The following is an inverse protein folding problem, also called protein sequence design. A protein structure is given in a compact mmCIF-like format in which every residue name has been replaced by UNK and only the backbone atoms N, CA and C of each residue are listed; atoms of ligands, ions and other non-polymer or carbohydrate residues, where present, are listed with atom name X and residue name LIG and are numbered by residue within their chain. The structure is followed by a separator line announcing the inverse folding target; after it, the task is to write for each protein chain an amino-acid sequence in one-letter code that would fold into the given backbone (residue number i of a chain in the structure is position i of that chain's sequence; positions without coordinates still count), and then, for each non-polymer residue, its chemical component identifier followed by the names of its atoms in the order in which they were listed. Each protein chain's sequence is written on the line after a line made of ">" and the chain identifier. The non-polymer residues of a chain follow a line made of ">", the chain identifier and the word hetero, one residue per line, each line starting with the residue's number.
data_IF_428130067898
#
_entry.id   IF_428130067898
#
_cell.length_a   1.000
_cell.length_b   1.000
_cell.length_c   1.000
_cell.angle_alpha   90.00
_cell.angle_beta   90.00
_cell.angle_gamma   90.00
#
_symmetry.space_group_name_H-M   'P 1'
#
loop_
_entity.id
_entity.type
_entity.pdbx_description
1 polymer ?
#
# COMPACT_ATOMS: atom_id res chain seq x y z
N UNK A 1 13.42 14.26 21.50
CA UNK A 1 12.72 13.29 21.65
C UNK A 1 11.57 13.59 22.76
N UNK A 2 10.24 12.95 22.69
CA UNK A 2 9.40 12.66 23.32
C UNK A 2 8.90 11.61 24.26
N UNK A 3 8.36 11.78 25.40
CA UNK A 3 7.71 10.66 26.31
C UNK A 3 6.85 10.57 25.98
N UNK A 4 6.30 11.17 25.54
CA UNK A 4 4.62 10.26 25.51
C UNK A 4 4.30 10.23 23.66
N UNK A 5 3.24 9.40 23.64
CA UNK A 5 2.71 9.17 22.02
C UNK A 5 1.88 9.73 21.66
N UNK A 6 1.95 11.12 21.65
CA UNK A 6 1.42 12.09 21.08
C UNK A 6 2.09 13.22 20.87
N UNK A 7 2.02 14.27 19.96
CA UNK A 7 2.90 15.24 20.00
C UNK A 7 2.06 16.25 19.08
N UNK A 8 2.14 17.23 19.38
CA UNK A 8 1.25 18.87 18.36
C UNK A 8 2.05 19.87 18.30
N UNK A 9 1.70 20.36 17.41
CA UNK A 9 2.21 21.51 16.41
C UNK A 9 1.29 22.24 16.10
N UNK A 10 1.67 23.56 15.57
CA UNK A 10 0.69 24.54 14.67
C UNK A 10 1.43 24.55 13.09
N UNK A 11 0.65 24.07 12.20
CA UNK A 11 1.14 24.06 11.01
C UNK A 11 0.93 25.29 9.84
N UNK A 12 2.07 25.46 9.23
CA UNK A 12 2.10 26.62 8.47
C UNK A 12 0.69 26.46 7.26
N UNK A 13 -0.10 26.78 7.07
CA UNK A 13 -0.85 26.50 5.48
C UNK A 13 0.04 26.37 4.21
N UNK A 14 -0.25 25.11 3.49
CA UNK A 14 0.11 25.00 2.03
C UNK A 14 1.30 24.32 2.40
N UNK A 15 1.84 23.61 3.44
CA UNK A 15 3.15 23.48 3.55
C UNK A 15 2.74 22.02 3.88
N UNK A 16 3.79 21.05 3.09
CA UNK A 16 3.81 19.02 3.36
C UNK A 16 4.55 19.26 4.48
N UNK A 17 4.05 18.90 5.66
CA UNK A 17 4.83 18.18 6.84
C UNK A 17 5.27 17.11 6.52
N UNK A 18 6.19 16.11 7.24
CA UNK A 18 6.79 14.54 7.05
C UNK A 18 7.40 13.81 8.35
N UNK A 19 6.30 13.09 8.69
CA UNK A 19 6.88 12.44 10.33
C UNK A 19 7.55 10.98 9.88
N UNK A 20 8.36 10.72 10.61
CA UNK A 20 8.87 9.12 10.91
C UNK A 20 9.12 9.54 12.59
N UNK A 21 8.77 8.21 13.00
CA UNK A 21 8.97 7.68 14.34
C UNK A 21 10.20 6.88 14.60
N UNK A 22 10.99 6.91 15.69
CA UNK A 22 12.30 5.94 15.64
C UNK A 22 12.29 5.76 17.57
N UNK A 23 12.41 4.33 17.63
CA UNK A 23 12.14 3.93 19.07
C UNK A 23 13.77 4.22 19.48
N UNK A 24 14.49 4.85 20.51
CA UNK A 24 15.42 5.05 21.10
C UNK A 24 14.99 4.25 22.38
N UNK A 25 16.73 3.67 22.64
CA UNK A 25 16.89 2.77 24.31
C UNK A 25 18.37 3.08 24.34
N UNK A 26 19.06 2.71 25.35
CA UNK A 26 20.42 2.36 25.80
C UNK A 26 21.17 1.62 24.63
N UNK A 27 20.71 0.95 23.88
CA UNK A 27 21.33 0.00 22.72
C UNK A 27 21.28 0.63 21.55
N UNK A 28 20.50 1.81 21.75
CA UNK A 28 20.82 2.51 19.81
C UNK A 28 19.31 3.46 20.10
N UNK A 29 19.54 3.62 18.45
CA UNK A 29 18.14 4.05 18.19
C UNK A 29 17.44 2.90 16.85
N UNK A 30 16.57 2.81 16.80
CA UNK A 30 15.49 1.63 16.11
C UNK A 30 15.52 2.60 14.07
N UNK A 31 15.33 1.67 13.43
CA UNK A 31 14.73 2.00 11.90
C UNK A 31 13.73 3.15 12.16
N UNK A 32 12.67 3.74 10.96
CA UNK A 32 12.43 4.87 11.12
C UNK A 32 11.12 4.07 11.14
N UNK A 33 10.24 4.72 11.29
CA UNK A 33 8.70 4.05 11.10
C UNK A 33 8.35 4.70 9.10
N UNK A 34 7.61 4.40 8.79
CA UNK A 34 7.19 4.72 7.37
C UNK A 34 6.92 5.96 7.54
N UNK A 35 7.12 6.76 6.52
CA UNK A 35 6.90 8.12 6.65
C UNK A 35 5.18 8.39 6.28
N UNK A 36 5.08 9.33 7.38
CA UNK A 36 3.74 9.76 7.44
C UNK A 36 3.65 11.79 6.86
N UNK A 37 2.16 11.84 6.31
CA UNK A 37 2.40 13.47 6.37
C UNK A 37 1.16 14.09 6.14
N UNK A 38 1.22 15.30 6.86
CA UNK A 38 0.28 16.15 6.53
C UNK A 38 0.44 17.50 5.83
N UNK A 39 -0.85 18.18 5.21
CA UNK A 39 -1.30 19.59 4.92
C UNK A 39 -2.25 19.69 5.24
N UNK A 40 -2.53 21.04 5.76
CA UNK A 40 -3.18 22.51 5.61
C UNK A 40 -3.48 23.08 4.83
N UNK A 41 -4.54 23.02 4.45
CA UNK A 41 -4.98 23.91 2.83
C UNK A 41 -5.40 25.75 3.78
N UNK A 42 -4.84 26.46 3.16
CA UNK A 42 -5.15 27.99 3.25
C UNK A 42 -6.31 28.52 2.65
N UNK A 43 -6.92 27.15 2.18
CA UNK A 43 -8.21 27.85 1.33
C UNK A 43 -9.05 27.39 2.68
N UNK A 44 -10.04 28.44 3.16
CA UNK A 44 -11.89 28.46 4.21
C UNK A 44 -12.42 27.38 3.79
N UNK A 45 -12.86 26.82 4.99
CA UNK A 45 -13.56 25.88 4.62
C UNK A 45 -13.29 23.74 3.49
N UNK A 46 -11.78 24.08 3.23
CA UNK A 46 -10.91 23.31 3.01
C UNK A 46 -11.35 21.67 3.33
N UNK A 47 -11.78 20.57 2.71
CA UNK A 47 -12.26 19.32 3.26
C UNK A 47 -11.07 18.68 3.64
N UNK A 48 -11.65 17.83 4.60
CA UNK A 48 -10.76 16.83 4.48
C UNK A 48 -10.37 15.20 4.18
N UNK A 49 -8.92 15.52 3.64
CA UNK A 49 -8.61 13.43 2.98
C UNK A 49 -7.73 13.35 4.03
N UNK A 50 -7.95 11.99 3.57
CA UNK A 50 -7.23 10.77 4.47
C UNK A 50 -6.40 9.77 3.65
N UNK A 51 -5.23 9.72 3.60
CA UNK A 51 -4.49 9.22 2.60
C UNK A 51 -3.95 7.74 3.72
N UNK A 52 -4.50 6.38 3.41
CA UNK A 52 -4.28 5.68 4.23
C UNK A 52 -2.81 4.64 3.57
N UNK A 53 -1.81 4.22 4.17
CA UNK A 53 -1.17 3.67 3.98
C UNK A 53 -1.23 2.54 4.52
N UNK A 54 -1.60 1.07 3.51
CA UNK A 54 -1.38 -0.28 3.89
C UNK A 54 -0.38 -0.67 2.50
N UNK A 55 0.14 -0.63 2.46
CA UNK A 55 1.25 -0.99 2.13
C UNK A 55 2.68 -1.15 3.39
N UNK A 56 1.77 -2.40 3.64
CA UNK A 56 3.15 -2.77 5.26
C UNK A 56 3.88 -3.39 4.74
N UNK A 57 3.57 -4.54 4.00
CA UNK A 57 4.38 -5.76 3.49
C UNK A 57 5.98 -5.15 3.43
N UNK A 58 6.76 -5.59 4.11
CA UNK A 58 8.41 -5.86 3.56
C UNK A 58 8.48 -7.14 3.16
N UNK A 59 9.20 -7.14 1.48
CA UNK A 59 8.87 -8.04 1.04
C UNK A 59 10.49 -8.63 -0.23
N UNK A 60 10.88 -9.28 0.12
CA UNK A 60 11.96 -10.08 -0.92
C UNK A 60 11.43 -10.64 -2.32
N UNK A 61 12.41 -11.46 -3.17
CA UNK A 61 11.70 -11.68 -4.63
C UNK A 61 10.86 -13.27 -4.47
N UNK A 62 9.85 -13.58 -5.05
CA UNK A 62 9.73 -14.42 -5.10
C UNK A 62 10.36 -15.85 -4.74
N UNK A 63 10.36 -16.83 -3.81
CA UNK A 63 11.48 -18.11 -4.02
C UNK A 63 11.05 -18.99 -4.88
N UNK A 64 11.94 -19.92 -5.06
CA UNK A 64 11.39 -21.29 -6.13
C UNK A 64 11.94 -21.94 -5.23
N UNK A 65 11.56 -23.30 -5.03
CA UNK A 65 11.93 -24.45 -4.49
C UNK A 65 11.66 -25.74 -4.96
N UNK A 66 11.65 -26.31 -6.46
CA UNK A 66 10.63 -26.86 -6.56
C UNK A 66 11.65 -28.22 -6.92
N UNK A 67 12.15 -28.44 -6.16
CA UNK A 67 13.19 -29.89 -5.70
C UNK A 67 14.36 -29.98 -7.07
N UNK A 68 14.29 -29.25 -7.67
CA UNK A 68 15.20 -29.25 -9.15
C UNK A 68 15.86 -27.93 -9.04
N UNK A 69 15.41 -27.33 -8.54
CA UNK A 69 15.96 -25.56 -8.85
C UNK A 69 15.52 -24.89 -7.53
N UNK A 70 16.53 -23.90 -6.68
CA UNK A 70 16.70 -23.41 -5.65
C UNK A 70 16.58 -21.75 -5.94
N UNK A 71 16.34 -21.06 -5.83
CA UNK A 71 16.71 -19.31 -5.97
C UNK A 71 15.73 -18.37 -5.99
N UNK A 72 15.45 -17.04 -6.80
CA UNK A 72 14.49 -16.26 -6.93
C UNK A 72 13.83 -16.23 -8.24
N UNK A 73 12.88 -16.31 -8.12
CA UNK A 73 12.03 -16.05 -9.49
C UNK A 73 12.00 -14.06 -9.33
N UNK A 74 12.41 -13.69 -9.68
CA UNK A 74 12.27 -12.07 -10.22
C UNK A 74 11.01 -12.04 -11.01
N UNK A 75 11.04 -12.73 -12.02
CA UNK A 75 9.95 -12.35 -13.06
C UNK A 75 8.36 -12.89 -12.05
N UNK A 76 8.06 -13.22 -11.32
CA UNK A 76 6.89 -13.91 -10.50
C UNK A 76 6.91 -12.58 -9.50
N UNK A 77 7.61 -12.24 -8.91
CA UNK A 77 7.76 -11.05 -7.79
C UNK A 77 8.93 -10.92 -7.41
N UNK A 78 9.37 -9.33 -8.04
CA UNK A 78 11.08 -8.58 -7.75
C UNK A 78 11.04 -8.24 -6.27
N UNK A 79 9.94 -8.69 -5.38
CA UNK A 79 10.12 -7.66 -4.49
C UNK A 79 10.13 -6.55 -4.50
N UNK A 80 10.30 -5.80 -3.27
CA UNK A 80 10.14 -4.39 -3.23
C UNK A 80 11.12 -3.78 -2.69
N UNK A 81 11.98 -3.68 -3.15
CA UNK A 81 13.39 -2.77 -3.44
C UNK A 81 13.65 -1.28 -2.81
N UNK A 82 14.45 -1.14 -1.94
CA UNK A 82 14.69 0.37 -1.14
C UNK A 82 16.03 0.71 -1.77
N UNK A 83 16.09 1.53 -2.41
CA UNK A 83 17.17 2.25 -2.59
C UNK A 83 18.59 1.38 -3.08
N UNK A 84 19.78 1.40 -3.13
CA UNK A 84 20.90 0.90 -3.65
C UNK A 84 21.36 -0.38 -3.24
N UNK A 85 20.88 -1.29 -2.02
CA UNK A 85 21.18 -2.51 -1.80
C UNK A 85 21.26 -3.45 -0.66
N UNK A 86 21.07 -4.22 -1.27
CA UNK A 86 20.94 -4.68 -0.51
C UNK A 86 20.86 -5.59 -0.24
N UNK A 87 20.51 -6.20 0.79
CA UNK A 87 20.65 -7.58 1.54
C UNK A 87 19.10 -7.94 0.97
N UNK A 88 19.31 -9.30 0.50
CA UNK A 88 18.25 -9.73 0.55
C UNK A 88 17.55 -10.35 1.92
N UNK A 89 16.19 -10.32 2.05
CA UNK A 89 15.50 -10.18 3.72
C UNK A 89 14.59 -11.41 3.62
N UNK A 90 14.04 -12.07 2.79
CA UNK A 90 13.46 -12.98 2.23
C UNK A 90 11.66 -12.58 2.10
N UNK A 91 10.90 -13.08 1.83
CA UNK A 91 9.55 -12.73 1.11
C UNK A 91 8.76 -11.67 2.06
N UNK A 92 8.91 -11.46 3.13
CA UNK A 92 8.18 -10.74 4.36
C UNK A 92 8.80 -10.83 5.81
N UNK A 93 9.42 -9.72 6.32
CA UNK A 93 10.16 -9.78 7.16
C UNK A 93 9.21 -9.25 8.21
N UNK A 94 8.99 -9.74 9.66
CA UNK A 94 8.35 -9.53 10.76
C UNK A 94 9.25 -9.09 11.41
N UNK A 95 9.46 -8.08 12.61
CA UNK A 95 10.46 -7.71 13.43
C UNK A 95 10.17 -8.20 15.13
N UNK A 96 8.69 -8.22 14.76
CA UNK A 96 8.05 -9.31 15.97
C UNK A 96 8.19 -11.25 15.53
N UNK A 97 9.36 -11.34 17.15
CA UNK A 97 9.39 -12.55 16.72
C UNK A 97 8.22 -13.52 17.20
N UNK A 98 6.71 -12.94 17.57
CA UNK A 98 6.04 -14.25 17.87
C UNK A 98 5.10 -14.19 17.02
N UNK A 99 5.12 -13.30 15.34
CA UNK A 99 4.53 -13.23 14.29
C UNK A 99 5.23 -13.46 13.18
N UNK A 100 6.73 -14.23 13.15
CA UNK A 100 7.38 -14.92 12.39
C UNK A 100 7.17 -16.08 11.63
N UNK A 101 6.71 -16.56 10.88
CA UNK A 101 7.04 -18.00 10.31
C UNK A 101 8.66 -19.21 9.78
N UNK A 102 8.69 -19.65 10.76
CA UNK A 102 9.80 -20.60 11.12
C UNK A 102 10.31 -20.79 10.03
N UNK A 103 9.30 -21.18 9.56
CA UNK A 103 10.08 -22.56 8.35
C UNK A 103 9.00 -22.06 6.96
N UNK A 104 10.07 -22.40 5.72
CA UNK A 104 9.89 -22.13 4.23
C UNK A 104 10.56 -21.55 3.41
N UNK A 105 10.27 -21.18 2.17
CA UNK A 105 11.39 -21.11 1.29
C UNK A 105 11.35 -19.49 1.21
N UNK A 106 12.50 -18.53 1.46
CA UNK A 106 12.49 -17.49 1.61
C UNK A 106 11.76 -16.53 3.17
N UNK A 107 11.56 -17.57 3.64
CA UNK A 107 11.57 -17.14 5.26
C UNK A 107 12.26 -16.91 5.98
N UNK A 108 13.28 -15.65 6.09
CA UNK A 108 14.43 -15.41 6.82
C UNK A 108 13.38 -14.79 8.13
N UNK A 109 12.30 -15.29 8.06
CA UNK A 109 11.70 -15.05 9.70
C UNK A 109 12.06 -14.04 10.33
N UNK A 110 12.86 -13.76 11.77
CA UNK A 110 12.99 -13.18 12.55
C UNK A 110 14.15 -12.26 12.24
N UNK A 111 14.59 -11.32 12.70
CA UNK A 111 16.15 -10.57 12.84
C UNK A 111 16.36 -10.08 13.33
N UNK A 112 17.36 -10.03 13.98
CA UNK A 112 18.32 -9.88 14.78
C UNK A 112 18.91 -7.84 14.64
N UNK A 113 19.73 -7.80 15.03
CA UNK A 113 21.00 -6.40 15.02
C UNK A 113 21.88 -6.95 13.77
N UNK A 114 22.11 -7.73 12.84
CA UNK A 114 22.86 -8.19 11.81
C UNK A 114 22.39 -7.73 10.63
N UNK A 115 21.07 -6.71 10.64
CA UNK A 115 20.67 -5.80 9.67
C UNK A 115 20.75 -4.14 9.87
N UNK A 116 21.65 -3.79 11.32
CA UNK A 116 21.38 -2.54 11.30
C UNK A 116 22.40 -1.86 10.52
N UNK A 117 22.15 -0.49 10.05
CA UNK A 117 22.75 -0.07 9.81
C UNK A 117 22.66 -0.43 7.64
N UNK A 118 22.31 -1.67 7.84
CA UNK A 118 22.47 -1.77 5.95
C UNK A 118 20.85 -1.28 5.62
N UNK A 119 21.02 -1.30 4.68
CA UNK A 119 19.62 -0.93 3.84
C UNK A 119 19.46 -2.98 2.70
N UNK A 120 18.56 -3.05 2.83
CA UNK A 120 17.91 -4.42 2.62
C UNK A 120 16.74 -3.86 1.44
N UNK A 121 16.67 -4.92 0.57
CA UNK A 121 14.83 -4.72 -0.31
C UNK A 121 13.96 -4.83 0.44
N UNK A 122 13.39 -4.06 0.51
CA UNK A 122 11.72 -4.01 0.64
C UNK A 122 11.20 -2.80 0.21
N UNK A 123 10.16 -2.26 0.90
CA UNK A 123 9.43 -1.03 0.95
C UNK A 123 10.07 0.29 1.01
N UNK A 124 9.75 1.30 -0.16
CA UNK A 124 10.11 2.79 0.03
C UNK A 124 9.00 2.79 0.98
N UNK A 125 9.46 4.06 1.82
CA UNK A 125 8.90 4.49 3.01
C UNK A 125 8.38 5.89 2.99
N UNK A 126 8.13 6.33 2.07
CA UNK A 126 7.67 7.78 2.02
C UNK A 126 6.37 7.72 0.85
N UNK A 127 5.73 7.02 0.38
CA UNK A 127 5.06 6.40 -0.65
C UNK A 127 3.55 7.42 -0.22
N UNK A 128 3.08 7.29 0.94
CA UNK A 128 2.09 8.28 1.47
C UNK A 128 2.54 9.54 1.54
N UNK A 129 3.55 10.47 1.55
CA UNK A 129 3.75 11.16 1.42
C UNK A 129 3.84 12.32 -0.08
N UNK A 130 4.06 11.06 -1.01
CA UNK A 130 3.84 11.37 -2.84
C UNK A 130 2.02 11.42 -2.78
N UNK A 131 1.75 10.59 -2.02
CA UNK A 131 -0.33 10.92 -2.51
C UNK A 131 -0.37 12.33 -1.34
N UNK A 132 0.15 12.33 -0.58
CA UNK A 132 -0.34 14.15 0.55
C UNK A 132 0.21 15.08 -0.51
N UNK A 133 0.99 14.94 -1.12
CA UNK A 133 2.00 16.13 -2.03
C UNK A 133 0.80 16.43 -3.07
N UNK A 134 0.29 15.17 -3.92
CA UNK A 134 -0.33 15.71 -4.58
C UNK A 134 -1.48 16.39 -4.80
N UNK A 135 -2.43 15.30 -3.67
CA UNK A 135 -2.96 16.19 -3.27
C UNK A 135 -3.42 17.60 -2.81
N UNK A 136 -2.30 18.02 -1.91
CA UNK A 136 -2.24 19.12 -1.32
C UNK A 136 -2.04 19.89 -2.44
N UNK A 137 -1.30 19.77 -3.71
CA UNK A 137 -0.77 20.52 -4.52
C UNK A 137 -2.12 21.62 -5.19
N UNK A 138 -3.33 20.98 -5.53
CA UNK A 138 -4.79 21.46 -5.93
C UNK A 138 -4.82 22.79 -4.45
N UNK A 139 -4.31 22.83 -3.27
CA UNK A 139 -4.77 24.12 -2.61
C UNK A 139 -6.20 23.73 -1.92
N UNK A 140 -7.00 22.88 -2.66
CA UNK A 140 -8.09 22.67 -1.94
C UNK A 140 -8.26 21.86 -1.36
N UNK A 141 -7.19 20.95 -0.27
CA UNK A 141 -8.11 20.17 0.55
C UNK A 141 -7.07 20.24 1.69
N UNK A 142 -7.19 20.08 2.36
CA UNK A 142 -6.76 19.82 4.11
C UNK A 142 -6.75 18.09 3.68
N UNK A 143 -4.79 17.35 3.93
CA UNK A 143 -4.95 16.01 3.62
C UNK A 143 -3.90 15.80 5.17
N UNK A 144 -4.27 14.89 4.98
CA UNK A 144 -3.41 13.85 6.06
C UNK A 144 -3.06 12.58 5.77
N UNK A 145 -2.03 11.52 6.11
CA UNK A 145 -1.76 10.48 6.14
C UNK A 145 -2.05 9.79 7.39
N UNK A 146 -2.09 8.47 7.36
CA UNK A 146 -2.15 7.29 8.75
C UNK A 146 -1.94 5.92 7.71
N UNK A 147 -1.31 4.73 8.76
CA UNK A 147 -1.23 3.74 8.66
C UNK A 147 -2.64 3.14 8.52
N UNK A 148 -2.70 1.84 7.85
CA UNK A 148 -3.78 0.97 7.79
C UNK A 148 -3.97 0.56 9.56
N UNK A 149 -2.95 -0.10 9.81
CA UNK A 149 -3.50 -0.61 11.68
C UNK A 149 -4.00 0.33 12.10
N UNK A 150 -3.87 1.84 12.05
CA UNK A 150 -3.98 2.47 13.09
C UNK A 150 -5.81 2.63 12.65
N UNK A 151 -6.37 3.02 11.28
CA UNK A 151 -7.54 2.44 10.96
C UNK A 151 -8.44 1.22 12.02
N UNK A 152 -7.47 0.60 11.32
CA UNK A 152 -7.93 -1.44 11.85
C UNK A 152 -8.69 -1.09 13.62
N UNK A 153 -7.53 -0.28 14.36
CA UNK A 153 -7.44 -0.13 15.66
C UNK A 153 -8.37 0.85 16.28
N UNK A 154 -8.88 1.56 15.04
CA UNK A 154 -10.08 2.34 15.59
C UNK A 154 -9.32 3.64 16.03
N UNK A 155 -8.06 4.31 16.00
CA UNK A 155 -7.42 5.51 16.63
C UNK A 155 -7.88 6.31 15.06
N UNK A 156 -7.77 5.96 14.03
CA UNK A 156 -8.21 6.81 12.94
C UNK A 156 -9.61 6.70 12.37
N UNK A 157 -10.96 6.93 12.62
CA UNK A 157 -11.74 7.51 11.98
C UNK A 157 -12.36 7.73 10.55
N UNK A 158 -12.91 7.02 9.81
CA UNK A 158 -12.58 7.14 8.48
C UNK A 158 -14.14 7.91 8.25
N UNK A 159 -14.91 8.15 9.14
CA UNK A 159 -16.35 8.92 8.94
C UNK A 159 -15.82 10.40 9.00
N UNK A 160 -14.47 10.72 9.58
CA UNK A 160 -13.81 12.27 10.22
C UNK A 160 -13.53 12.65 8.76
N UNK A 161 -13.28 11.72 7.20
CA UNK A 161 -13.00 12.49 6.51
C UNK A 161 -14.08 12.61 4.90
N UNK A 162 -14.22 13.28 4.23
CA UNK A 162 -14.86 13.25 3.15
C UNK A 162 -14.48 12.49 1.96
N UNK A 163 -13.15 11.83 1.70
CA UNK A 163 -12.64 10.93 0.97
C UNK A 163 -11.19 10.37 1.60
N UNK A 164 -11.74 9.33 1.33
CA UNK A 164 -10.59 8.18 1.90
C UNK A 164 -9.36 7.60 0.97
N UNK A 165 -8.48 7.87 0.64
CA UNK A 165 -7.38 7.60 -0.65
C UNK A 165 -6.46 6.36 0.18
N UNK A 166 -6.82 5.12 -0.35
CA UNK A 166 -5.69 3.70 -0.14
C UNK A 166 -5.20 3.26 -1.05
N UNK A 167 -3.59 3.66 -0.39
CA UNK A 167 -2.65 2.99 -1.60
C UNK A 167 -1.75 1.82 -0.51
N UNK A 168 -1.91 0.64 -1.51
CA UNK A 168 -1.48 -0.95 -1.30
C UNK A 168 -0.13 -1.34 -1.99
N UNK A 169 0.30 -0.33 -2.72
CA UNK A 169 1.49 -0.80 -3.61
C UNK A 169 1.50 -1.94 -4.17
N UNK A 170 2.44 -2.99 -3.47
CA UNK A 170 2.40 -4.13 -3.72
C UNK A 170 2.03 -4.86 -2.70
N UNK A 171 1.47 -4.73 -1.76
CA UNK A 171 0.59 -5.63 -0.58
C UNK A 171 0.01 -6.71 -1.20
N UNK A 172 0.21 -7.28 -0.49
CA UNK A 172 -0.37 -9.02 -0.94
C UNK A 172 -0.08 -10.09 0.22
N UNK A 173 -1.02 -10.93 0.62
CA UNK A 173 -0.84 -12.06 1.34
C UNK A 173 0.35 -13.26 0.52
N UNK A 174 0.99 -13.72 0.95
CA UNK A 174 2.59 -14.41 0.23
C UNK A 174 2.18 -16.00 0.62
N UNK A 175 1.17 -16.26 1.74
CA UNK A 175 1.04 -17.17 2.58
C UNK A 175 2.20 -17.74 3.50
N UNK A 176 3.07 -17.32 3.85
CA UNK A 176 4.20 -17.91 4.18
C UNK A 176 4.36 -17.37 5.66
N UNK A 177 4.04 -16.10 5.58
CA UNK A 177 3.68 -15.28 7.19
C UNK A 177 2.78 -16.25 7.96
N UNK A 178 2.73 -16.37 9.74
CA UNK A 178 1.84 -15.95 10.51
C UNK A 178 1.04 -15.35 10.24
N UNK A 179 1.27 -14.38 10.22
CA UNK A 179 0.36 -13.21 10.17
C UNK A 179 0.02 -13.01 8.16
N UNK A 180 -1.42 -12.51 8.16
CA UNK A 180 -1.42 -12.62 6.44
C UNK A 180 -1.90 -11.13 5.98
N UNK A 181 -0.94 -10.77 5.42
CA UNK A 181 -0.57 -9.20 4.87
C UNK A 181 -1.74 -8.84 4.02
N UNK A 182 -2.89 -9.52 3.93
CA UNK A 182 -4.05 -8.91 3.07
C UNK A 182 -3.84 -7.38 3.00
N UNK A 183 -4.33 -7.06 1.28
CA UNK A 183 -5.04 -6.08 0.67
C UNK A 183 -5.89 -5.31 1.53
N UNK A 184 -6.88 -5.97 1.52
CA UNK A 184 -8.14 -5.82 2.58
C UNK A 184 -8.55 -6.36 3.91
N UNK A 185 -7.78 -6.50 4.73
CA UNK A 185 -8.08 -6.77 6.19
C UNK A 185 -9.45 -6.87 6.73
N UNK A 186 -9.93 -8.24 7.44
CA UNK A 186 -11.20 -8.39 8.15
C UNK A 186 -11.64 -7.01 8.30
N UNK A 187 -10.57 -6.67 9.35
CA UNK A 187 -11.05 -4.83 9.74
C UNK A 187 -11.51 -4.00 8.64
N UNK A 188 -10.15 -3.89 7.94
CA UNK A 188 -10.74 -2.69 6.79
C UNK A 188 -11.63 -3.17 6.00
N UNK A 189 -12.35 -4.29 5.98
CA UNK A 189 -13.21 -4.21 5.44
C UNK A 189 -14.17 -3.95 5.60
N UNK A 190 -14.44 -4.09 7.30
CA UNK A 190 -15.57 -3.33 8.13
C UNK A 190 -15.59 -1.99 8.21
N UNK A 191 -14.79 -1.54 8.28
CA UNK A 191 -14.34 0.26 8.52
C UNK A 191 -14.80 0.85 7.10
N UNK A 192 -14.82 -0.01 6.30
CA UNK A 192 -14.89 0.62 4.25
C UNK A 192 -16.42 0.57 4.43
N UNK A 193 -17.00 -0.47 5.07
CA UNK A 193 -18.19 -0.97 4.33
C UNK A 193 -19.30 0.24 5.65
N UNK A 194 -19.08 0.59 6.82
CA UNK A 194 -19.14 1.57 7.78
C UNK A 194 -19.34 2.92 6.95
N UNK A 195 -18.03 3.39 6.30
CA UNK A 195 -17.47 4.22 5.71
C UNK A 195 -18.88 4.64 4.16
N UNK A 196 -18.51 3.50 3.89
CA UNK A 196 -19.12 3.94 2.17
C UNK A 196 -20.90 4.13 2.62
N UNK A 197 -21.29 3.29 3.19
CA UNK A 197 -22.88 3.27 3.55
C UNK A 197 -22.93 4.67 4.30
N UNK A 198 -22.49 5.23 4.71
CA UNK A 198 -22.52 6.60 5.21
C UNK A 198 -22.26 7.49 3.72
N UNK A 199 -22.06 7.21 2.65
CA UNK A 199 -21.65 8.26 1.94
C UNK A 199 -20.02 8.65 1.82
N UNK A 200 -19.06 8.15 2.14
CA UNK A 200 -17.69 8.30 2.14
C UNK A 200 -17.54 7.91 1.10
N UNK A 201 -16.68 8.13 0.56
CA UNK A 201 -15.86 8.61 -1.06
C UNK A 201 -14.46 7.95 -0.73
N UNK A 202 -14.18 6.82 -1.32
CA UNK A 202 -13.12 5.90 -1.67
C UNK A 202 -12.45 5.66 -2.73
N UNK A 203 -11.23 6.22 -2.77
CA UNK A 203 -9.94 5.59 -4.04
C UNK A 203 -9.48 5.31 -3.43
N UNK A 204 -8.93 3.62 -4.24
CA UNK A 204 -8.38 2.51 -4.21
C UNK A 204 -6.84 2.35 -5.18
N UNK A 205 -5.91 2.06 -5.14
CA UNK A 205 -4.45 1.68 -5.59
C UNK A 205 -3.72 0.49 -5.06
N UNK A 206 -3.66 -0.05 -5.97
CA UNK A 206 -2.37 -1.41 -5.72
C UNK A 206 -2.21 -2.16 -6.59
N UNK A 207 -0.90 -3.08 -6.69
CA UNK A 207 -1.24 -3.87 -7.89
C UNK A 207 -1.94 -5.27 -7.32
N UNK A 208 -2.68 -5.54 -6.77
CA UNK A 208 -3.12 -7.11 -6.18
C UNK A 208 -4.25 -6.58 -5.55
N UNK A 209 -4.85 -5.59 -5.63
CA UNK A 209 -6.21 -5.15 -5.02
C UNK A 209 -7.67 -6.09 -5.44
N UNK A 210 -7.41 -7.42 -6.31
CA UNK A 210 -8.58 -8.14 -6.66
C UNK A 210 -8.14 -9.05 -6.36
N UNK A 211 -6.66 -9.61 -6.98
CA UNK A 211 -6.48 -10.70 -6.77
C UNK A 211 -5.82 -12.01 -5.63
N UNK A 212 -6.05 -10.56 -4.87
CA UNK A 212 -5.13 -11.53 -3.26
C UNK A 212 -6.61 -11.46 -2.38
N UNK A 213 -7.81 -11.10 -2.92
CA UNK A 213 -9.91 -11.12 -2.32
C UNK A 213 -9.77 -12.75 -2.92
N UNK A 214 -9.61 -13.77 -2.19
CA UNK A 214 -9.62 -15.36 -2.63
C UNK A 214 -10.26 -15.56 -2.24
N UNK A 215 -10.89 -15.92 -0.94
CA UNK A 215 -11.80 -16.09 -0.39
C UNK A 215 -13.45 -15.23 -0.96
N UNK A 216 -14.71 -15.90 -0.90
CA UNK A 216 -15.97 -16.37 -1.17
C UNK A 216 -16.46 -14.85 -0.29
N UNK A 217 -15.98 -14.19 0.87
CA UNK A 217 -16.83 -13.29 1.78
C UNK A 217 -15.36 -12.21 1.07
N UNK A 218 -14.68 -12.38 0.61
CA UNK A 218 -14.00 -11.08 0.10
C UNK A 218 -13.76 -10.98 -1.14
N UNK A 219 -14.41 -12.04 -2.30
CA UNK A 219 -15.02 -11.50 -3.45
C UNK A 219 -16.15 -11.06 -3.73
N UNK A 220 -17.24 -11.50 -2.37
CA UNK A 220 -18.36 -10.58 -1.98
C UNK A 220 -18.17 -9.13 -2.17
N UNK A 221 -17.38 -8.95 -0.95
CA UNK A 221 -17.21 -7.52 -0.63
C UNK A 221 -15.99 -6.65 -1.76
N UNK A 222 -15.35 -7.26 -2.49
CA UNK A 222 -15.14 -6.81 -3.50
C UNK A 222 -16.21 -6.22 -4.59
N UNK A 223 -16.79 -7.07 -4.83
CA UNK A 223 -18.36 -7.37 -6.12
C UNK A 223 -19.37 -6.11 -5.10
N UNK A 224 -19.49 -6.28 -3.96
CA UNK A 224 -20.57 -5.64 -3.79
C UNK A 224 -20.38 -4.11 -3.17
N UNK A 225 -18.96 -3.98 -2.72
CA UNK A 225 -18.57 -2.52 -2.11
C UNK A 225 -18.19 -2.03 -3.64
N UNK A 226 -17.10 -2.15 -4.03
CA UNK A 226 -16.51 -1.79 -5.31
C UNK A 226 -16.39 -2.06 -6.62
N UNK A 227 -17.84 -2.49 -6.74
CA UNK A 227 -18.31 -3.41 -8.11
C UNK A 227 -17.04 -3.62 -9.01
N UNK A 228 -15.94 -4.67 -8.69
CA UNK A 228 -14.91 -4.89 -8.95
C UNK A 228 -14.84 -6.37 -9.29
N UNK A 229 -14.39 -7.67 -10.25
CA UNK A 229 -14.46 -8.94 -10.31
C UNK A 229 -13.04 -8.68 -11.06
N UNK A 230 -12.01 -9.92 -10.59
CA UNK A 230 -10.73 -9.92 -10.90
C UNK A 230 -10.83 -10.60 -12.15
N UNK A 231 -10.16 -10.38 -13.50
CA UNK A 231 -10.40 -10.56 -15.19
C UNK A 231 -8.88 -11.05 -14.78
N UNK A 232 -8.16 -11.48 -14.58
CA UNK A 232 -6.79 -11.76 -14.44
C UNK A 232 -5.31 -10.91 -14.01
N UNK A 233 -4.50 -10.90 -14.71
CA UNK A 233 -3.25 -10.18 -14.07
C UNK A 233 -2.57 -9.90 -15.67
N UNK A 234 -2.28 -8.87 -15.95
CA UNK A 234 -1.72 -7.62 -16.80
C UNK A 234 -0.10 -8.20 -16.51
N UNK A 235 0.65 -9.08 -16.90
CA UNK A 235 2.22 -9.37 -17.02
C UNK A 235 3.06 -8.84 -18.08
N UNK A 236 2.04 -7.92 -19.28
CA UNK A 236 2.81 -7.21 -20.31
C UNK A 236 3.75 -6.05 -20.53
N UNK A 237 5.03 -6.47 -20.26
CA UNK A 237 6.22 -5.72 -20.16
C UNK A 237 6.53 -4.90 -21.85
N UNK A 238 6.25 -5.12 -22.53
CA UNK A 238 6.28 -4.52 -24.34
C UNK A 238 6.09 -2.81 -23.89
N UNK A 239 4.75 -2.93 -23.21
CA UNK A 239 4.00 -1.89 -22.62
C UNK A 239 3.73 -1.55 -21.31
N UNK A 240 3.79 0.05 -21.15
CA UNK A 240 3.63 0.37 -19.59
C UNK A 240 2.77 1.61 -19.27
N UNK A 241 1.50 2.08 -20.39
CA UNK A 241 1.23 2.95 -20.82
C UNK A 241 -0.48 2.17 -20.15
N UNK A 242 -1.14 3.08 -19.33
CA UNK A 242 -2.34 3.45 -18.45
C UNK A 242 -3.25 4.38 -19.30
N UNK A 243 -4.14 4.27 -19.79
CA UNK A 243 -4.73 5.53 -20.29
C UNK A 243 -6.40 5.81 -19.49
N UNK A 244 -6.99 6.80 -19.56
CA UNK A 244 -8.20 6.97 -19.38
C UNK A 244 -8.75 8.10 -18.20
N UNK A 245 -9.84 8.69 -17.83
CA UNK A 245 -10.03 9.91 -17.61
C UNK A 245 -9.46 11.26 -18.00
N UNK A 246 -9.03 10.97 -19.17
CA UNK A 246 -8.06 12.01 -19.54
C UNK A 246 -6.93 12.77 -18.95
N UNK A 247 -6.58 11.18 -18.65
CA UNK A 247 -4.84 11.35 -18.52
C UNK A 247 -4.10 10.18 -18.53
N UNK A 248 -2.69 9.97 -19.08
CA UNK A 248 -2.11 9.05 -19.05
C UNK A 248 -0.62 8.81 -18.25
N UNK A 249 -0.29 7.68 -18.14
CA UNK A 249 0.75 7.41 -17.04
C UNK A 249 1.39 6.16 -17.56
N UNK A 250 2.62 5.54 -17.46
CA UNK A 250 3.69 4.54 -17.21
C UNK A 250 3.70 3.91 -16.00
N UNK A 251 3.27 2.56 -15.93
CA UNK A 251 3.43 1.93 -14.92
C UNK A 251 5.36 1.54 -14.76
N UNK A 252 5.86 1.32 -13.69
CA UNK A 252 6.82 1.12 -13.60
C UNK A 252 7.60 -0.35 -13.26
N UNK A 253 7.74 -0.96 -14.21
CA UNK A 253 7.93 -2.24 -14.50
C UNK A 253 9.52 -3.01 -14.03
N UNK A 254 10.37 -1.78 -13.82
CA UNK A 254 11.74 -1.89 -13.16
C UNK A 254 11.83 -1.39 -11.40
N UNK A 255 12.66 -1.49 -10.65
CA UNK A 255 12.79 -1.13 -9.91
C UNK A 255 14.28 -0.27 -9.80
N UNK A 256 14.28 1.01 -9.13
CA UNK A 256 15.24 1.92 -9.42
C UNK A 256 15.47 2.54 -7.65
N UNK A 257 15.84 3.59 -7.94
CA UNK A 257 16.68 4.43 -6.82
C UNK A 257 15.40 4.99 -6.01
N UNK A 258 14.03 5.09 -6.61
CA UNK A 258 13.21 6.10 -6.51
C UNK A 258 11.70 5.13 -6.09
N UNK A 259 11.93 3.96 -7.37
CA UNK A 259 10.48 3.59 -6.99
C UNK A 259 10.48 2.04 -7.14
N UNK A 260 9.69 1.00 -6.72
CA UNK A 260 9.47 -0.37 -6.62
C UNK A 260 8.96 -0.18 -8.15
N UNK A 261 8.98 -1.98 -8.73
CA UNK A 261 8.57 -2.16 -9.74
C UNK A 261 7.05 -3.32 -9.60
N UNK A 262 6.28 -3.05 -10.39
CA UNK A 262 4.85 -4.02 -10.51
C UNK A 262 4.94 -4.41 -11.66
N UNK A 263 5.52 -5.41 -11.68
CA UNK A 263 5.65 -6.00 -12.68
C UNK A 263 4.76 -6.63 -12.91
N UNK A 264 3.40 -7.52 -11.92
CA UNK A 264 2.63 -8.14 -12.51
C UNK A 264 0.97 -7.27 -11.72
N UNK A 265 0.35 -6.90 -12.76
CA UNK A 265 -0.60 -6.31 -11.82
C UNK A 265 -1.91 -5.98 -12.35
N UNK A 266 -3.24 -6.27 -11.47
CA UNK A 266 -4.28 -6.96 -11.58
C UNK A 266 -4.82 -6.41 -12.97
N UNK A 267 -5.45 -7.22 -13.84
CA UNK A 267 -6.74 -6.34 -14.57
C UNK A 267 -8.15 -7.15 -14.03
N UNK A 268 -8.38 -5.65 -13.80
CA UNK A 268 -9.85 -5.61 -12.88
C UNK A 268 -10.96 -5.66 -13.85
N UNK A 269 -12.44 -6.20 -13.14
CA UNK A 269 -13.81 -6.20 -14.28
C UNK A 269 -14.78 -5.39 -13.63
N UNK A 270 -14.98 -4.28 -14.39
CA UNK A 270 -16.71 -3.86 -13.60
C UNK A 270 -17.80 -4.47 -13.49
N UNK A 271 -18.01 -4.23 -12.71
CA UNK A 271 -19.27 -5.22 -12.39
C UNK A 271 -20.88 -3.64 -12.28
N UNK A 272 -21.92 -3.74 -13.09
CA UNK A 272 -22.93 -2.60 -13.30
C UNK A 272 -23.00 -2.60 -11.51
N UNK A 273 -23.31 -1.00 -11.49
CA UNK A 273 -23.09 -0.17 -12.41
C UNK A 273 -22.18 0.61 -12.65
N UNK A 274 -20.90 0.15 -12.07
CA UNK A 274 -19.42 0.44 -12.79
C UNK A 274 -19.22 0.61 -14.04
N UNK A 275 -18.13 1.04 -14.49
CA UNK A 275 -17.89 1.39 -15.85
C UNK A 275 -16.22 1.24 -15.75
N UNK A 276 -15.51 1.07 -16.95
CA UNK A 276 -13.77 0.76 -16.83
C UNK A 276 -13.59 2.54 -16.97
N UNK A 277 -12.72 2.85 -15.94
CA UNK A 277 -12.23 3.80 -15.96
C UNK A 277 -11.02 4.12 -16.47
N UNK A 278 -9.89 3.45 -16.62
CA UNK A 278 -8.39 3.20 -17.16
C UNK A 278 -8.39 2.06 -17.47
N UNK A 279 -7.58 1.85 -19.25
CA UNK A 279 -7.23 0.97 -19.74
C UNK A 279 -5.96 0.55 -20.02
N UNK A 280 -5.13 -0.78 -19.60
CA UNK A 280 -3.81 -0.96 -20.09
C UNK A 280 -3.35 -1.25 -21.37
N UNK A 281 -2.46 -0.19 -21.97
CA UNK A 281 -2.13 -0.15 -23.40
C UNK A 281 -2.45 -1.70 -24.38
N UNK A 282 -2.65 -2.88 -23.95
CA UNK A 282 -3.28 -4.29 -24.55
C UNK A 282 -5.06 -3.70 -24.53
N UNK A 283 -5.34 -2.91 -24.11
CA UNK A 283 -7.02 -2.78 -23.87
C UNK A 283 -7.86 -3.55 -22.91
N UNK A 284 -7.06 -3.98 -21.92
CA UNK A 284 -7.67 -4.98 -20.28
C UNK A 284 -7.65 -3.73 -19.67
N UNK A 285 -9.03 -4.16 -18.65
CA UNK A 285 -9.06 -3.13 -17.82
C UNK A 285 -8.22 -2.46 -16.50
N UNK A 286 -7.85 -1.38 -16.50
CA UNK A 286 -7.07 -1.03 -15.41
C UNK A 286 -7.52 -0.29 -13.84
N UNK A 287 -8.53 -0.08 -14.36
CA UNK A 287 -9.35 0.67 -12.80
C UNK A 287 -10.53 0.55 -13.30
N UNK A 288 -11.63 0.56 -12.52
CA UNK A 288 -12.65 0.89 -12.09
C UNK A 288 -13.60 2.25 -11.64
N UNK A 289 -14.45 3.02 -11.46
CA UNK A 289 -14.98 3.66 -10.80
C UNK A 289 -16.67 3.57 -11.43
N UNK A 290 -17.38 4.12 -10.19
CA UNK A 290 -18.83 4.34 -10.40
C UNK A 290 -19.37 5.33 -9.26
N UNK A 291 -19.86 5.79 -9.66
CA UNK A 291 -21.12 7.00 -8.63
C UNK A 291 -22.21 6.30 -8.92
N UNK A 292 -22.52 6.36 -7.08
CA UNK A 292 -23.60 5.40 -6.47
C UNK A 292 -23.37 5.12 -5.45
N UNK A 293 -24.42 4.84 -4.40
CA UNK A 293 -24.50 4.26 -3.32
C UNK A 293 -24.90 2.37 -3.16
#
# INVERSE_FOLDING_TARGET
>A
SVSSTSFTFTPKPNVVYQFRVTAVNRGGESFPSTTLAACVSAQAGARDVLVVDGFTRLAGPAVVDDGTRQGFNLDADMGVSLGINAGFVGRQIDFDRTRVGSEGPGALGYCEDEFAGKFFMGKQQNESVCHVADIASSGAYNVVSSSVEAVENGFVKLENYRVVDIMFGLQKDDGYSLVRYKTFSALLRKALESYVRGNGRVFVSGAYVASDMQLDAERSFMSNLFKVGFGGQNTNTATNLVDGLGISFDIIRRPNDRHYAAQSVDVVSPLAPAFCAMRYADGTDAAVAYDGI
#
